data_IF_859730926082
#
_entry.id   IF_859730926082
#
_cell.length_a   1.000
_cell.length_b   1.000
_cell.length_c   1.000
_cell.angle_alpha   90.00
_cell.angle_beta   90.00
_cell.angle_gamma   90.00
#
_symmetry.space_group_name_H-M   'P 1'
#
loop_
_entity.id
_entity.type
_entity.pdbx_description
1 polymer ?
#
# COMPACT_ATOMS: atom_id res chain seq x y z
N UNK A 1 -3.26 -20.51 4.92
CA UNK A 1 -2.89 -20.33 3.50
C UNK A 1 -1.94 -20.67 2.79
N UNK A 2 -0.90 -20.73 1.59
CA UNK A 2 -0.06 -21.52 1.15
C UNK A 2 0.41 -20.22 0.25
N UNK A 3 1.26 -19.68 -0.18
CA UNK A 3 1.84 -18.95 -1.22
C UNK A 3 2.01 -19.28 -2.24
N UNK A 4 1.28 -19.32 -3.46
CA UNK A 4 1.12 -20.12 -4.50
C UNK A 4 2.82 -19.40 -5.42
N UNK A 5 4.04 -20.10 -5.82
CA UNK A 5 4.94 -19.39 -6.45
C UNK A 5 4.63 -18.73 -8.25
N UNK A 6 3.61 -19.39 -8.73
CA UNK A 6 3.17 -18.86 -10.00
C UNK A 6 2.54 -17.41 -9.73
N UNK A 7 1.85 -17.16 -9.10
CA UNK A 7 0.89 -15.79 -8.29
C UNK A 7 2.08 -15.26 -8.07
N UNK A 8 3.32 -15.47 -7.16
CA UNK A 8 4.25 -14.45 -6.51
C UNK A 8 5.28 -13.74 -7.66
N UNK A 9 5.30 -14.91 -9.05
CA UNK A 9 6.19 -14.32 -10.28
C UNK A 9 5.37 -13.62 -11.34
N UNK A 10 4.06 -13.46 -10.70
CA UNK A 10 3.04 -12.63 -11.83
C UNK A 10 2.87 -11.01 -11.07
N UNK A 11 3.01 -11.22 -9.45
CA UNK A 11 2.88 -10.50 -8.76
C UNK A 11 4.18 -9.38 -8.87
N UNK A 12 5.17 -10.15 -8.85
CA UNK A 12 6.48 -9.22 -8.74
C UNK A 12 7.16 -8.69 -10.24
N UNK A 13 6.45 -9.77 -11.02
CA UNK A 13 6.40 -9.05 -12.79
C UNK A 13 5.52 -7.62 -12.95
N UNK A 14 4.22 -7.43 -12.46
CA UNK A 14 3.75 -6.55 -12.09
C UNK A 14 4.02 -5.15 -11.66
N UNK A 15 4.81 -5.25 -10.11
CA UNK A 15 5.02 -4.72 -9.48
C UNK A 15 6.56 -4.01 -9.38
N UNK A 16 7.26 -5.15 -10.54
CA UNK A 16 8.72 -4.93 -10.43
C UNK A 16 9.85 -5.66 -9.54
N UNK A 17 9.69 -6.33 -9.05
CA UNK A 17 10.23 -7.28 -7.89
C UNK A 17 11.24 -8.44 -9.01
N UNK A 18 11.86 -8.95 -8.56
CA UNK A 18 13.03 -10.13 -8.74
C UNK A 18 12.06 -11.38 -9.07
N UNK A 19 11.56 -12.01 -10.19
CA UNK A 19 10.89 -13.44 -9.91
C UNK A 19 10.91 -14.33 -8.92
N UNK A 20 11.33 -14.71 -8.22
CA UNK A 20 12.50 -15.87 -7.10
C UNK A 20 11.93 -14.92 -5.79
N UNK A 21 11.69 -13.87 -5.88
CA UNK A 21 11.17 -13.30 -4.43
C UNK A 21 10.13 -13.34 -3.76
N UNK A 22 9.78 -13.39 -2.74
CA UNK A 22 8.47 -13.44 -1.67
C UNK A 22 8.32 -11.79 -1.08
N UNK A 23 8.18 -10.49 -1.96
CA UNK A 23 7.85 -9.58 -1.82
C UNK A 23 7.45 -9.04 -0.60
N UNK A 24 7.84 -8.39 -0.06
CA UNK A 24 7.05 -7.85 1.82
C UNK A 24 6.00 -7.62 1.81
N UNK A 25 5.16 -6.92 0.54
CA UNK A 25 4.09 -6.58 0.20
C UNK A 25 3.16 -7.36 -0.20
N UNK A 26 4.06 -8.79 -0.64
CA UNK A 26 2.73 -9.98 -1.11
C UNK A 26 2.41 -10.07 -0.43
N UNK A 27 2.40 -10.30 0.52
CA UNK A 27 1.91 -10.84 1.94
C UNK A 27 0.33 -10.29 2.27
N UNK A 28 0.45 -8.86 2.17
CA UNK A 28 -0.37 -7.80 2.69
C UNK A 28 -1.83 -8.61 1.27
N UNK A 29 -1.30 -8.68 -0.02
CA UNK A 29 -2.49 -8.91 -1.22
C UNK A 29 -2.97 -9.95 -0.75
N UNK A 30 -2.14 -11.38 -0.48
CA UNK A 30 -2.82 -12.54 0.32
C UNK A 30 -3.81 -12.42 1.40
N UNK A 31 -3.33 -11.39 1.85
CA UNK A 31 -4.60 -11.81 3.03
C UNK A 31 -5.68 -10.36 3.19
N UNK A 32 -5.87 -9.74 1.80
CA UNK A 32 -6.69 -8.90 1.40
C UNK A 32 -8.26 -9.87 1.14
N UNK A 33 -8.46 -10.62 0.94
CA UNK A 33 -9.83 -11.21 1.02
C UNK A 33 -10.03 -11.78 2.57
N UNK A 34 -9.47 -12.26 3.49
CA UNK A 34 -10.00 -11.78 4.73
C UNK A 34 -10.27 -10.20 4.84
N UNK A 35 -9.35 -9.20 4.95
CA UNK A 35 -9.91 -7.80 4.87
C UNK A 35 -11.05 -7.62 4.72
N UNK A 36 -11.24 -7.71 3.32
CA UNK A 36 -12.49 -8.00 2.75
C UNK A 36 -13.75 -8.67 2.88
N UNK A 37 -13.20 -9.67 3.54
CA UNK A 37 -14.45 -10.50 4.38
C UNK A 37 -14.86 -9.72 6.00
N UNK A 38 -13.66 -9.32 6.53
CA UNK A 38 -14.11 -8.42 7.73
C UNK A 38 -14.64 -7.28 7.42
N UNK A 39 -13.98 -6.23 6.74
CA UNK A 39 -14.75 -4.79 6.38
C UNK A 39 -16.50 -5.15 5.60
N UNK A 40 -16.43 -6.63 4.92
CA UNK A 40 -18.18 -6.48 4.62
C UNK A 40 -19.21 -6.97 5.41
N UNK A 41 -18.80 -7.87 7.05
CA UNK A 41 -19.47 -8.06 7.73
C UNK A 41 -20.81 -6.97 8.34
N UNK A 42 -21.67 -7.64 8.48
CA UNK A 42 -22.86 -6.54 9.29
C UNK A 42 -22.63 -5.82 10.19
N UNK A 43 -21.93 -6.71 11.50
CA UNK A 43 -21.01 -6.31 12.36
C UNK A 43 -20.30 -4.82 11.72
N UNK A 44 -19.44 -4.60 11.04
CA UNK A 44 -19.12 -3.49 10.69
C UNK A 44 -19.49 -2.13 10.72
N UNK A 45 -19.66 -1.70 11.61
CA UNK A 45 -20.86 -0.07 11.25
C UNK A 45 -20.29 0.67 10.25
N UNK A 46 -18.99 1.34 9.42
CA UNK A 46 -18.29 1.43 8.49
C UNK A 46 -19.25 0.77 6.99
N UNK A 47 -19.38 1.77 6.54
CA UNK A 47 -19.71 1.37 4.72
C UNK A 47 -18.41 1.43 4.28
N UNK A 48 -18.03 -0.03 3.55
CA UNK A 48 -16.63 -0.18 2.51
C UNK A 48 -16.70 0.77 1.85
N UNK A 49 -17.15 1.16 1.51
CA UNK A 49 -17.34 2.21 0.05
C UNK A 49 -16.89 3.74 0.44
N UNK A 50 -15.83 3.94 -0.37
CA UNK A 50 -15.22 4.79 -0.41
C UNK A 50 -14.29 5.54 1.30
N UNK A 51 -13.63 3.94 1.91
CA UNK A 51 -13.18 3.66 2.82
C UNK A 51 -11.24 4.33 1.81
N UNK A 52 -10.22 4.92 2.81
CA UNK A 52 -9.12 4.93 2.22
C UNK A 52 -8.19 4.51 2.75
N UNK A 53 -7.37 4.07 2.35
CA UNK A 53 -5.80 3.54 2.92
C UNK A 53 -4.97 5.05 3.26
N UNK A 54 -4.51 5.27 4.51
CA UNK A 54 -3.26 5.92 4.62
C UNK A 54 -2.58 5.67 5.26
N UNK A 55 -2.38 4.92 5.79
CA UNK A 55 -0.73 4.04 6.30
C UNK A 55 -0.84 2.89 6.04
N UNK A 56 0.42 2.35 6.04
CA UNK A 56 0.76 1.01 6.50
C UNK A 56 1.94 0.54 6.63
N UNK A 57 2.01 0.30 7.98
CA UNK A 57 3.74 -0.70 8.73
C UNK A 57 3.79 -2.68 7.98
N UNK A 58 4.38 -2.76 7.50
CA UNK A 58 4.82 -3.71 7.24
C UNK A 58 6.54 -4.50 7.84
N UNK A 59 5.97 -5.24 8.12
CA UNK A 59 7.19 -6.00 8.94
C UNK A 59 7.49 -7.63 8.62
N UNK A 60 8.59 -8.06 8.27
CA UNK A 60 8.88 -9.11 7.90
C UNK A 60 9.69 -9.98 9.46
N UNK A 61 9.48 -10.73 10.32
CA UNK A 61 9.94 -11.48 11.46
C UNK A 61 10.93 -12.16 10.71
N UNK A 62 10.29 -13.45 10.18
CA UNK A 62 11.04 -14.55 9.69
C UNK A 62 10.71 -14.12 7.91
N UNK A 63 11.63 -14.68 7.17
CA UNK A 63 11.22 -14.99 5.44
C UNK A 63 9.73 -15.68 5.40
N UNK A 64 9.03 -15.44 4.74
CA UNK A 64 8.03 -16.08 4.07
C UNK A 64 8.83 -17.24 3.33
N UNK A 65 8.05 -17.93 3.05
CA UNK A 65 8.38 -19.14 1.93
C UNK A 65 7.42 -20.17 1.92
N UNK A 66 8.02 -20.84 0.07
CA UNK A 66 7.24 -21.41 -0.63
C UNK A 66 6.54 -22.70 -0.01
N UNK A 67 5.67 -23.09 0.04
CA UNK A 67 4.61 -24.28 0.88
C UNK A 67 4.45 -24.93 1.85
N UNK A 68 5.09 -23.77 2.74
CA UNK A 68 4.90 -23.58 3.80
C UNK A 68 3.24 -23.09 3.74
N UNK A 69 2.09 -23.67 5.26
CA UNK A 69 0.98 -23.03 5.36
C UNK A 69 1.14 -22.24 6.74
N UNK A 70 0.36 -21.50 6.60
CA UNK A 70 0.17 -20.08 7.08
C UNK A 70 -1.30 -20.16 7.61
N UNK A 71 -1.20 -19.65 8.99
CA UNK A 71 -2.23 -19.28 9.36
C UNK A 71 -2.42 -17.91 9.43
N UNK A 72 -3.35 -17.11 8.50
CA UNK A 72 -3.71 -15.67 9.12
C UNK A 72 -4.66 -15.07 9.84
N UNK A 73 -4.08 -14.22 10.15
CA UNK A 73 -5.27 -13.43 11.64
C UNK A 73 -5.38 -11.86 11.06
N UNK A 74 -6.19 -12.01 10.88
CA UNK A 74 -6.51 -9.97 10.74
C UNK A 74 -7.64 -9.61 12.38
N UNK A 75 -7.41 -8.52 12.99
CA UNK A 75 -8.23 -7.93 13.48
C UNK A 75 -8.76 -6.47 13.67
N UNK A 76 -9.00 -5.88 13.93
CA UNK A 76 -9.82 -4.42 13.98
C UNK A 76 -9.04 -3.73 15.11
N UNK A 77 -7.69 -2.76 15.37
CA UNK A 77 -7.03 -2.50 16.42
C UNK A 77 -8.17 -1.14 16.75
N UNK A 78 -7.27 -0.48 16.99
CA UNK A 78 -7.93 1.19 17.65
C UNK A 78 -8.49 1.89 16.35
N UNK A 79 -9.35 2.34 16.98
CA UNK A 79 -10.68 3.59 16.22
C UNK A 79 -10.36 4.96 16.95
N UNK A 80 -9.99 5.69 15.84
CA UNK A 80 -9.57 7.15 16.50
C UNK A 80 -10.54 8.31 15.44
N UNK A 81 -10.71 9.53 15.88
CA UNK A 81 -11.60 10.41 15.33
C UNK A 81 -10.73 11.20 14.78
N UNK A 82 -10.82 11.69 13.80
CA UNK A 82 -9.98 12.80 13.34
C UNK A 82 -10.62 13.75 12.22
N UNK A 83 -10.16 14.79 11.94
CA UNK A 83 -10.64 15.61 11.13
C UNK A 83 -11.73 15.15 9.71
N UNK A 84 -11.40 13.81 9.28
CA UNK A 84 -11.51 13.72 7.49
C UNK A 84 -12.84 12.44 7.89
N UNK A 85 -12.89 12.23 9.58
CA UNK A 85 -13.99 10.87 9.88
C UNK A 85 -13.52 10.16 11.10
N UNK A 86 -13.90 8.85 10.70
CA UNK A 86 -13.07 7.92 11.44
C UNK A 86 -12.22 7.41 11.31
N UNK A 87 -10.91 6.99 11.51
CA UNK A 87 -9.53 6.15 11.13
C UNK A 87 -9.56 4.83 12.37
N UNK A 88 -9.22 3.66 11.42
CA UNK A 88 -8.89 2.93 12.35
C UNK A 88 -8.05 1.59 11.98
N UNK A 89 -7.17 0.93 12.50
CA UNK A 89 -6.23 -0.01 12.23
C UNK A 89 -7.08 -1.60 12.03
N UNK A 90 -6.29 -1.58 10.98
CA UNK A 90 -6.08 -3.55 11.03
C UNK A 90 -5.00 -4.11 11.15
N UNK A 91 -5.08 -4.75 12.10
CA UNK A 91 -3.43 -5.89 12.09
C UNK A 91 -3.69 -7.05 11.59
N UNK A 92 -2.34 -7.67 10.76
CA UNK A 92 -2.61 -8.66 9.90
C UNK A 92 -1.39 -9.30 10.58
N UNK A 93 -1.15 -11.09 10.91
CA UNK A 93 -0.21 -11.93 11.09
C UNK A 93 -0.34 -13.17 10.52
N UNK A 94 0.75 -13.16 10.24
CA UNK A 94 1.25 -14.94 9.39
C UNK A 94 1.60 -15.41 10.47
N UNK A 95 1.03 -16.44 10.41
CA UNK A 95 1.71 -17.51 11.78
C UNK A 95 2.46 -18.71 11.39
N UNK A 96 3.01 -19.17 12.07
CA UNK A 96 3.61 -21.12 11.49
C UNK A 96 3.74 -22.31 12.99
N UNK A 97 2.69 -22.64 13.48
CA UNK A 97 2.26 -22.90 14.78
C UNK A 97 1.93 -21.34 15.68
N UNK A 98 2.88 -21.14 16.43
CA UNK A 98 2.76 -20.24 17.81
C UNK A 98 3.89 -18.83 17.03
N UNK A 99 4.27 -18.93 16.18
CA UNK A 99 5.37 -18.38 15.58
C UNK A 99 4.57 -16.96 14.35
N UNK A 100 4.55 -15.65 14.89
CA UNK A 100 4.47 -14.50 13.63
C UNK A 100 5.76 -14.66 12.74
N UNK A 101 5.51 -14.55 11.06
CA UNK A 101 6.39 -15.14 10.39
C UNK A 101 6.35 -13.39 9.68
N UNK A 102 5.42 -12.66 9.82
CA UNK A 102 4.87 -11.61 9.29
C UNK A 102 3.45 -10.79 9.64
N UNK A 103 3.92 -9.50 10.01
CA UNK A 103 3.09 -8.76 10.05
C UNK A 103 2.62 -7.29 9.38
N UNK A 104 2.11 -6.88 9.61
CA UNK A 104 1.08 -5.30 9.20
C UNK A 104 0.14 -4.96 10.15
N UNK A 105 0.14 -3.68 10.27
CA UNK A 105 -1.09 -2.62 10.44
C UNK A 105 -1.15 -1.36 9.46
N UNK A 106 -2.55 -1.68 9.15
CA UNK A 106 -3.10 -1.11 8.16
C UNK A 106 -4.15 0.11 8.45
N UNK A 107 -3.59 1.53 8.28
CA UNK A 107 -5.01 2.37 9.16
C UNK A 107 -5.59 2.71 7.83
N UNK A 108 -7.08 2.73 8.08
CA UNK A 108 -8.18 3.13 7.11
C UNK A 108 -8.84 4.23 7.94
N UNK A 109 -9.38 4.82 6.80
CA UNK A 109 -10.34 6.24 7.17
C UNK A 109 -11.56 6.00 6.17
N UNK A 110 -12.42 5.86 7.53
CA UNK A 110 -13.76 6.01 7.05
C UNK A 110 -14.29 7.70 6.87
N UNK A 111 -14.76 8.39 6.16
CA UNK A 111 -14.91 9.46 5.58
C UNK A 111 -16.46 9.50 6.54
N UNK A 112 -16.49 10.66 7.48
CA UNK A 112 -17.59 10.54 8.46
C UNK A 112 -17.70 12.42 8.25
N UNK A 113 -19.33 12.58 7.62
CA UNK A 113 -19.68 14.29 7.52
C UNK A 113 -19.54 14.82 9.50
N UNK A 114 -19.19 16.18 9.71
CA UNK A 114 -19.55 16.12 10.86
C UNK A 114 -18.60 15.98 12.07
N UNK A 115 -17.25 15.77 11.68
CA UNK A 115 -16.12 15.55 12.76
C UNK A 115 -15.49 17.25 13.14
N UNK A 116 -15.19 17.01 14.21
CA UNK A 116 -14.23 18.44 14.32
C UNK A 116 -13.66 18.38 13.53
N UNK A 117 -13.30 19.91 13.23
CA UNK A 117 -11.85 20.15 13.11
C UNK A 117 -10.80 20.68 13.64
N UNK A 118 -9.32 19.96 13.39
CA UNK A 118 -8.42 20.64 14.40
C UNK A 118 -8.07 21.67 14.74
N UNK A 119 -7.74 22.26 15.92
CA UNK A 119 -7.57 23.83 15.99
C UNK A 119 -6.79 24.15 15.39
N UNK A 120 -5.31 23.52 14.88
CA UNK A 120 -4.26 23.67 14.04
C UNK A 120 -4.02 22.83 12.91
N UNK A 121 -3.75 23.28 11.79
CA UNK A 121 -3.32 22.11 10.77
C UNK A 121 -2.04 21.41 10.96
N UNK A 122 -1.96 20.06 10.37
CA UNK A 122 -1.02 19.21 11.29
C UNK A 122 0.24 20.18 10.54
N UNK A 123 1.35 20.27 10.59
CA UNK A 123 2.43 20.80 10.41
C UNK A 123 3.20 20.02 9.00
N UNK A 124 3.39 20.82 7.81
CA UNK A 124 3.95 19.80 6.77
C UNK A 124 4.53 19.22 7.23
N UNK A 125 5.07 17.34 6.13
CA UNK A 125 6.40 16.61 6.97
C UNK A 125 7.08 17.30 6.51
N UNK A 126 8.69 17.37 6.67
CA UNK A 126 9.37 17.81 6.24
C UNK A 126 10.21 16.97 5.22
N UNK A 127 10.45 17.55 3.99
CA UNK A 127 10.85 17.07 3.18
C UNK A 127 11.85 16.40 2.77
N UNK A 128 12.11 14.90 2.51
CA UNK A 128 13.18 14.46 2.14
C UNK A 128 14.36 15.34 1.92
N UNK A 129 15.77 15.45 2.40
CA UNK A 129 16.72 15.83 1.54
C UNK A 129 17.32 15.75 0.16
N UNK A 130 17.60 16.30 -0.91
CA UNK A 130 17.84 16.21 -2.17
C UNK A 130 19.50 15.86 -1.93
N UNK A 131 20.35 16.19 -0.83
CA UNK A 131 21.37 15.56 -0.67
C UNK A 131 21.70 13.84 -0.77
N UNK A 132 22.41 13.34 -1.83
CA UNK A 132 22.61 11.94 -1.48
C UNK A 132 21.36 11.29 -2.46
N UNK A 133 20.30 11.75 -2.48
CA UNK A 133 19.17 11.57 -3.05
C UNK A 133 19.19 10.70 -4.44
N UNK A 134 18.64 9.56 -4.73
CA UNK A 134 18.54 9.13 -5.74
C UNK A 134 16.95 9.15 -6.64
N UNK A 135 16.60 9.38 -7.72
CA UNK A 135 15.88 9.49 -8.40
C UNK A 135 15.51 8.28 -9.72
N UNK A 136 14.04 8.02 -9.50
CA UNK A 136 13.84 7.19 -10.47
C UNK A 136 12.76 7.51 -11.08
N UNK A 137 12.30 7.91 -12.34
CA UNK A 137 10.91 7.59 -13.07
C UNK A 137 11.01 6.86 -12.97
N UNK A 138 8.96 6.84 -13.05
CA UNK A 138 8.27 5.58 -13.31
C UNK A 138 7.18 5.75 -14.09
N UNK A 139 7.36 5.67 -15.50
CA UNK A 139 5.35 5.72 -16.07
C UNK A 139 4.42 4.87 -15.72
N UNK A 140 3.41 5.37 -15.55
CA UNK A 140 2.36 4.80 -14.30
C UNK A 140 1.25 4.82 -16.07
N UNK A 141 1.06 3.72 -16.56
CA UNK A 141 -0.20 3.43 -17.58
C UNK A 141 -1.42 3.35 -17.50
N UNK A 142 -1.97 4.04 -18.27
CA UNK A 142 -3.70 3.81 -17.82
C UNK A 142 -4.54 2.50 -17.49
N UNK A 143 -3.62 1.14 -18.38
CA UNK A 143 -4.17 -0.07 -17.67
C UNK A 143 -3.22 -0.70 -16.54
N UNK A 144 -3.04 0.48 -15.80
CA UNK A 144 -1.66 -0.53 -14.82
C UNK A 144 -2.62 -0.79 -13.42
N UNK A 145 -3.63 0.06 -13.36
CA UNK A 145 -4.84 -0.43 -12.46
C UNK A 145 -5.70 -1.70 -12.44
N UNK A 146 -5.39 -1.95 -13.98
CA UNK A 146 -5.99 -3.42 -14.00
C UNK A 146 -5.55 -4.57 -14.57
N UNK A 147 -3.75 -4.04 -14.50
CA UNK A 147 -2.67 -5.13 -14.64
C UNK A 147 -2.67 -5.76 -12.86
N UNK A 148 -3.05 -4.37 -12.05
CA UNK A 148 -2.73 -4.75 -10.47
C UNK A 148 -3.75 -5.41 -10.46
N UNK A 149 -4.94 -4.93 -10.59
CA UNK A 149 -6.28 -5.90 -10.52
C UNK A 149 -5.93 -7.12 -10.48
N UNK A 150 -5.55 -7.89 -11.32
CA UNK A 150 -5.41 -9.50 -11.54
C UNK A 150 -4.60 -10.23 -10.92
N UNK A 151 -3.69 -9.77 -9.90
CA UNK A 151 -2.65 -10.38 -9.17
C UNK A 151 -2.91 -9.53 -7.82
N UNK A 152 -3.50 -8.11 -7.68
CA UNK A 152 -4.43 -8.01 -6.18
C UNK A 152 -5.90 -8.73 -5.45
N UNK A 153 -6.40 -9.34 -7.16
CA UNK A 153 -7.93 -9.12 -7.00
C UNK A 153 -8.65 -8.38 -6.63
N UNK A 154 -8.09 -7.17 -6.46
CA UNK A 154 -9.06 -5.77 -5.60
C UNK A 154 -9.76 -5.11 -7.23
N UNK A 155 -10.77 -5.60 -7.39
CA UNK A 155 -11.61 -5.27 -8.80
C UNK A 155 -12.53 -3.78 -8.80
N UNK A 156 -11.88 -2.63 -7.33
CA UNK A 156 -12.71 -1.49 -7.16
C UNK A 156 -12.97 -0.70 -8.35
N UNK A 157 -14.12 -0.61 -9.00
CA UNK A 157 -14.12 0.52 -9.98
C UNK A 157 -13.26 1.96 -10.11
N UNK A 158 -12.83 2.47 -9.19
CA UNK A 158 -11.51 3.61 -9.76
C UNK A 158 -10.71 3.28 -9.88
N UNK A 159 -10.37 1.83 -10.13
CA UNK A 159 -9.10 1.84 -10.74
C UNK A 159 -8.98 1.30 -12.11
N UNK A 160 -10.11 0.58 -12.18
CA UNK A 160 -10.39 0.10 -13.65
C UNK A 160 -10.38 1.39 -14.86
N UNK A 161 -11.41 2.08 -14.97
CA UNK A 161 -11.42 2.68 -15.98
C UNK A 161 -12.22 4.28 -14.95
N UNK A 162 -11.42 5.32 -16.37
CA UNK A 162 -12.13 6.17 -16.06
C UNK A 162 -13.19 6.98 -15.93
N UNK A 163 -14.26 6.16 -16.36
CA UNK A 163 -15.60 6.36 -16.51
C UNK A 163 -16.46 5.77 -15.58
N UNK A 164 -15.81 4.68 -14.98
CA UNK A 164 -15.74 4.09 -13.46
C UNK A 164 -15.86 4.81 -12.67
N UNK A 165 -14.67 5.50 -12.45
CA UNK A 165 -13.88 6.69 -11.34
C UNK A 165 -14.41 7.90 -10.93
N UNK A 166 -15.21 8.12 -12.28
CA UNK A 166 -16.27 9.39 -12.18
C UNK A 166 -17.18 9.17 -11.57
N UNK A 167 -18.05 8.02 -11.19
CA UNK A 167 -19.19 7.60 -10.57
C UNK A 167 -18.65 8.06 -9.07
N UNK A 168 -17.38 7.54 -8.75
CA UNK A 168 -16.95 8.09 -7.30
C UNK A 168 -16.08 9.24 -6.90
N UNK A 169 -16.33 10.41 -7.99
CA UNK A 169 -15.72 11.52 -7.74
C UNK A 169 -14.32 11.93 -7.96
N UNK A 170 -13.79 10.80 -8.72
CA UNK A 170 -12.65 11.30 -9.30
C UNK A 170 -12.47 11.31 -10.83
N UNK A 171 -11.58 12.37 -11.32
CA UNK A 171 -11.39 13.15 -12.67
C UNK A 171 -10.78 11.78 -13.47
N UNK A 172 -9.97 11.17 -12.93
CA UNK A 172 -9.99 10.15 -13.69
C UNK A 172 -9.85 8.61 -13.30
N UNK A 173 -8.90 7.26 -13.41
CA UNK A 173 -9.05 5.94 -13.06
C UNK A 173 -7.62 6.49 -12.00
N UNK A 174 -7.49 6.26 -11.10
CA UNK A 174 -6.36 5.85 -10.09
C UNK A 174 -5.66 4.15 -9.83
N UNK A 175 -4.17 4.64 -9.74
CA UNK A 175 -3.91 3.65 -9.66
C UNK A 175 -3.58 3.06 -7.92
N UNK A 176 -3.95 1.52 -7.87
CA UNK A 176 -4.08 1.11 -6.58
C UNK A 176 -3.16 2.06 -5.24
N UNK A 177 -2.86 1.88 -4.35
CA UNK A 177 -1.66 2.51 -3.19
C UNK A 177 -1.30 1.32 -3.41
N UNK A 178 -1.51 0.06 -2.70
CA UNK A 178 -0.60 -1.30 -2.79
C UNK A 178 0.27 -1.44 -3.58
N UNK A 179 -0.13 -1.02 -5.32
CA UNK A 179 0.87 -1.23 -6.36
C UNK A 179 2.07 0.23 -6.17
N UNK A 180 1.36 1.14 -5.99
CA UNK A 180 2.82 2.17 -5.70
C UNK A 180 3.75 1.92 -4.64
N UNK A 181 3.11 1.71 -3.50
CA UNK A 181 4.02 0.81 -2.58
C UNK A 181 4.96 -0.32 -3.12
N UNK A 182 4.73 -1.42 -3.43
CA UNK A 182 5.55 -2.23 -3.83
C UNK A 182 6.13 -1.76 -5.44
N UNK A 183 6.18 -1.21 -6.04
CA UNK A 183 6.68 -0.35 -6.86
C UNK A 183 8.24 0.16 -6.53
N UNK A 184 7.50 1.43 -5.12
CA UNK A 184 8.71 2.45 -4.52
C UNK A 184 9.59 1.13 -3.67
N UNK A 185 8.87 0.02 -3.18
CA UNK A 185 9.55 -0.87 -2.51
C UNK A 185 11.01 -1.51 -3.38
N UNK A 186 10.15 -1.65 -4.57
CA UNK A 186 11.04 -2.75 -5.49
C UNK A 186 12.67 -1.74 -5.97
N UNK A 187 12.14 -0.35 -6.11
CA UNK A 187 13.03 0.42 -6.41
C UNK A 187 14.17 0.69 -5.58
N UNK A 188 13.56 0.77 -4.28
CA UNK A 188 14.50 1.26 -2.85
C UNK A 188 15.56 -0.05 -2.51
N UNK A 189 14.58 -1.50 -2.33
CA UNK A 189 15.82 -2.63 -2.18
C UNK A 189 16.57 -2.67 -3.54
N UNK A 190 16.61 -2.60 -4.85
CA UNK A 190 17.60 -2.64 -6.05
C UNK A 190 18.49 -1.54 -5.26
N UNK A 191 18.55 -0.62 -4.43
CA UNK A 191 19.70 0.58 -3.82
C UNK A 191 20.36 -0.16 -2.97
N UNK A 192 19.76 -0.80 -1.94
CA UNK A 192 20.09 -1.70 -0.65
C UNK A 192 20.70 -2.36 -0.86
N UNK A 193 20.64 -3.24 -2.30
CA UNK A 193 21.14 -4.99 -2.38
C UNK A 193 21.01 -6.13 -1.71
N UNK A 194 19.38 -5.90 -0.58
CA UNK A 194 18.60 -7.11 0.13
C UNK A 194 17.64 -7.16 0.03
N UNK A 195 16.89 -7.93 0.68
CA UNK A 195 15.16 -7.77 0.69
C UNK A 195 15.28 -6.80 1.79
N UNK A 196 14.27 -5.33 2.16
CA UNK A 196 13.82 -4.95 3.19
C UNK A 196 12.87 -5.56 3.90
N UNK A 197 13.22 -5.77 5.53
CA UNK A 197 12.39 -6.18 6.58
C UNK A 197 11.45 -5.69 6.99
N UNK A 198 11.23 -4.33 6.85
CA UNK A 198 10.46 -3.29 7.77
C UNK A 198 10.27 -1.76 6.00
N UNK A 199 9.05 -1.87 6.46
CA UNK A 199 8.33 -0.85 5.42
C UNK A 199 7.73 -0.12 6.09
N UNK A 200 7.52 1.03 5.97
CA UNK A 200 6.72 2.45 6.62
C UNK A 200 5.96 2.86 5.75
N UNK A 201 4.64 3.38 5.44
CA UNK A 201 4.49 3.86 4.81
C UNK A 201 3.43 5.10 4.75
N UNK A 202 3.21 6.05 4.31
CA UNK A 202 1.81 7.09 4.20
C UNK A 202 1.32 7.69 2.53
N UNK A 203 0.19 6.77 2.40
CA UNK A 203 -0.57 7.57 1.37
C UNK A 203 -1.03 8.96 1.56
N UNK A 204 -0.53 10.44 0.72
CA UNK A 204 -1.07 11.41 0.25
C UNK A 204 -2.01 12.08 -0.61
N UNK A 205 -2.03 11.62 -1.72
CA UNK A 205 -2.58 12.08 -2.52
C UNK A 205 -2.99 10.68 -3.80
N UNK A 206 -3.62 10.46 -4.68
CA UNK A 206 -3.70 9.46 -5.46
C UNK A 206 -2.97 9.40 -6.71
N UNK A 207 -2.54 8.68 -7.02
CA UNK A 207 -1.73 8.42 -8.44
C UNK A 207 -2.91 8.38 -9.29
N UNK A 208 -2.87 9.15 -10.12
CA UNK A 208 -3.86 9.44 -11.35
C UNK A 208 -2.92 8.03 -12.74
N UNK A 209 -4.16 8.04 -13.56
CA UNK A 209 -3.84 7.03 -14.46
C UNK A 209 -4.31 7.62 -16.16
N UNK A 210 -3.60 7.86 -16.84
CA UNK A 210 -2.07 7.74 -17.04
C UNK A 210 -1.50 8.38 -16.25
N UNK A 211 0.02 8.99 -15.76
CA UNK A 211 1.29 9.33 -15.49
C UNK A 211 2.34 9.20 -15.20
N UNK A 212 3.13 10.32 -14.80
CA UNK A 212 3.88 9.90 -14.08
C UNK A 212 4.84 10.11 -12.92
N UNK A 213 5.33 9.15 -12.28
CA UNK A 213 5.52 9.46 -10.79
C UNK A 213 7.73 9.42 -10.69
N UNK A 214 7.79 9.84 -10.24
CA UNK A 214 9.62 9.70 -9.63
C UNK A 214 9.74 9.74 -7.89
N UNK A 215 10.07 8.25 -7.76
CA UNK A 215 10.94 7.74 -6.48
C UNK A 215 11.90 8.22 -5.81
N UNK A 216 12.06 9.24 -5.40
CA UNK A 216 13.08 9.72 -4.64
C UNK A 216 13.28 8.83 -3.44
N UNK A 217 14.91 8.77 -3.26
CA UNK A 217 15.22 8.03 -1.70
C UNK A 217 16.47 8.04 -1.73
N UNK A 218 16.29 7.97 -0.51
CA UNK A 218 17.92 8.36 0.12
C UNK A 218 18.57 6.92 1.01
N UNK A 219 19.27 6.35 1.02
CA UNK A 219 19.94 5.06 1.59
C UNK A 219 21.17 5.67 2.60
N UNK A 220 21.08 4.77 3.77
CA UNK A 220 22.24 5.21 4.82
C UNK A 220 21.88 4.20 5.68
N UNK A 221 23.34 3.47 6.17
CA UNK A 221 23.46 2.76 7.20
C UNK A 221 22.30 1.40 7.30
N UNK A 222 22.05 1.34 5.95
CA UNK A 222 21.09 0.06 5.86
C UNK A 222 19.37 0.19 5.87
N UNK A 223 19.20 1.25 5.81
CA UNK A 223 18.19 1.92 5.75
C UNK A 223 18.12 2.94 4.69
N UNK A 224 16.27 3.22 4.12
CA UNK A 224 16.14 4.11 3.17
C UNK A 224 14.91 5.08 3.77
N UNK A 225 14.85 6.51 3.70
CA UNK A 225 13.80 6.81 3.44
C UNK A 225 13.43 7.33 2.09
N UNK A 226 12.43 7.30 1.92
CA UNK A 226 11.38 7.88 0.14
C UNK A 226 10.36 8.76 0.44
N UNK A 227 10.63 9.24 -1.01
CA UNK A 227 8.95 10.26 -1.09
C UNK A 227 8.92 9.82 -2.81
N UNK A 228 7.57 9.15 -3.12
CA UNK A 228 7.28 9.12 -4.26
C UNK A 228 6.31 10.44 -4.48
N UNK A 229 6.51 10.88 -5.85
CA UNK A 229 6.46 12.81 -6.36
C UNK A 229 5.73 12.71 -7.33
N UNK A 230 4.51 13.30 -7.83
CA UNK A 230 3.90 13.71 -8.69
C UNK A 230 5.15 14.39 -9.97
N UNK A 231 5.71 13.58 -10.91
CA UNK A 231 6.16 14.08 -12.06
C UNK A 231 5.55 15.87 -12.89
N UNK A 232 4.66 15.67 -12.59
CA UNK A 232 4.17 17.04 -13.15
C UNK A 232 3.80 18.37 -12.40
N UNK A 233 4.22 18.35 -10.96
CA UNK A 233 4.33 19.52 -10.36
C UNK A 233 4.74 18.83 -8.72
N UNK A 234 5.75 17.90 -8.69
CA UNK A 234 6.21 17.40 -7.74
C UNK A 234 5.43 17.18 -6.54
N UNK A 235 4.32 17.27 -6.74
CA UNK A 235 3.30 17.10 -5.13
C UNK A 235 3.67 15.68 -4.74
N UNK A 236 4.16 15.57 -3.11
CA UNK A 236 4.38 14.70 -2.42
C UNK A 236 2.64 13.13 -2.62
N UNK A 237 3.54 12.32 -3.52
CA UNK A 237 2.17 11.57 -3.46
C UNK A 237 2.01 10.03 -2.17
N UNK A 238 3.08 9.53 -1.66
CA UNK A 238 3.33 8.74 -0.90
C UNK A 238 4.84 8.92 -0.41
N UNK A 239 5.24 8.54 1.21
CA UNK A 239 5.94 9.08 2.39
C UNK A 239 6.28 7.51 2.90
#
# INVERSE_FOLDING_TARGET
VFIDREWVRQYNLVCGFKEDVIALTAAQVVASPLHMFLLSRPEHPMPMLGMVHLHNSIESIKPLEYGVPYDVVVTVGETRGIPQGLEFDLHTEFFVGDEVHWKSTMSILCRVKGMPKPASKPAPAEALSAVGAQYTAVKVPENQGRKYAKVSNDYNPIHLYAQTAKLFGFKQAIVHGMWTAAKTLSIVEAGLGAPARKFDLSFKQPVFLPSGISVKHVTAEGASAFEVLAERDSKVLMV
#
